data_IF_469916875404
#
_entry.id   IF_469916875404
#
_cell.length_a   1.000
_cell.length_b   1.000
_cell.length_c   1.000
_cell.angle_alpha   90.00
_cell.angle_beta   90.00
_cell.angle_gamma   90.00
#
_symmetry.space_group_name_H-M   'P 1'
#
loop_
_entity.id
_entity.type
_entity.pdbx_description
1 polymer ?
#
# COMPACT_ATOMS: atom_id res chain seq x y z
N UNK A 1 11.97 5.72 -6.30
CA UNK A 1 11.28 6.27 -4.63
C UNK A 1 11.78 7.28 -3.78
N UNK A 2 12.27 8.42 -4.32
CA UNK A 2 12.54 9.44 -3.67
C UNK A 2 11.74 9.86 -2.12
N UNK A 3 10.42 9.56 -2.07
CA UNK A 3 9.20 10.30 -1.23
C UNK A 3 9.75 9.28 0.45
N UNK A 4 10.02 7.73 0.02
CA UNK A 4 10.28 7.11 1.16
C UNK A 4 11.46 8.00 2.11
N UNK A 5 12.77 7.66 1.01
CA UNK A 5 14.02 8.11 1.95
C UNK A 5 13.75 9.95 2.09
N UNK A 6 12.85 10.78 1.29
CA UNK A 6 12.21 12.08 2.33
C UNK A 6 11.67 11.73 3.55
N UNK A 7 10.73 10.59 3.74
CA UNK A 7 10.35 10.83 4.66
C UNK A 7 11.27 10.11 6.20
N UNK A 8 12.10 9.03 5.69
CA UNK A 8 13.05 8.41 6.54
C UNK A 8 13.85 9.58 7.28
N UNK A 9 14.27 10.62 6.12
CA UNK A 9 15.50 11.32 6.81
C UNK A 9 14.66 12.51 7.71
N UNK A 10 13.24 12.75 7.70
CA UNK A 10 12.44 13.64 8.13
C UNK A 10 12.09 12.79 9.35
N UNK A 11 11.47 11.69 9.71
CA UNK A 11 11.76 10.87 10.52
C UNK A 11 12.70 10.77 11.91
N UNK A 12 13.84 10.64 11.26
CA UNK A 12 15.16 10.83 11.51
C UNK A 12 15.72 12.18 12.56
N UNK A 13 15.35 12.97 11.46
CA UNK A 13 15.59 14.02 12.22
C UNK A 13 15.02 14.72 13.48
N UNK A 14 13.44 14.24 13.60
CA UNK A 14 12.84 14.52 14.92
C UNK A 14 12.86 13.70 15.53
N UNK A 15 13.23 12.58 15.38
CA UNK A 15 13.41 11.08 16.48
C UNK A 15 14.85 10.53 15.75
N UNK A 16 15.88 10.81 16.48
CA UNK A 16 16.80 10.24 15.84
C UNK A 16 17.54 8.91 16.92
N UNK A 17 16.94 8.74 17.99
CA UNK A 17 16.91 7.39 19.02
C UNK A 17 16.08 6.29 18.33
N UNK A 18 15.35 6.41 17.15
CA UNK A 18 14.07 5.83 16.81
C UNK A 18 15.04 4.83 16.26
N UNK A 19 14.11 3.23 16.17
CA UNK A 19 15.25 2.12 15.44
C UNK A 19 14.30 2.45 13.70
N UNK A 20 15.05 1.87 13.28
CA UNK A 20 14.71 1.59 11.97
C UNK A 20 13.57 1.05 11.53
N UNK A 21 13.51 0.02 12.22
CA UNK A 21 12.70 -0.77 11.94
C UNK A 21 10.64 -0.36 12.40
N UNK A 22 10.81 0.95 13.03
CA UNK A 22 10.09 1.74 14.06
C UNK A 22 9.71 2.95 12.59
N UNK A 23 10.89 3.45 12.36
CA UNK A 23 10.82 3.74 11.28
C UNK A 23 10.36 3.82 9.93
N UNK A 24 10.45 2.72 9.80
CA UNK A 24 9.84 2.39 8.21
C UNK A 24 8.62 1.49 8.82
N UNK A 25 7.83 1.17 9.81
CA UNK A 25 6.72 1.17 10.07
C UNK A 25 5.84 2.57 10.12
N UNK A 26 6.45 3.47 10.64
CA UNK A 26 5.46 4.49 10.57
C UNK A 26 5.86 5.30 9.32
N UNK A 27 6.23 4.98 8.27
CA UNK A 27 6.46 5.41 6.95
C UNK A 27 5.54 4.94 6.00
N UNK A 28 5.45 3.52 6.05
CA UNK A 28 4.48 2.60 5.80
C UNK A 28 2.92 2.55 6.02
N UNK A 29 2.59 3.21 7.58
CA UNK A 29 1.41 3.55 7.86
C UNK A 29 0.88 4.79 7.32
N UNK A 30 1.38 5.79 6.53
CA UNK A 30 1.10 6.95 6.10
C UNK A 30 0.92 6.49 4.14
N UNK A 31 1.02 5.04 3.74
CA UNK A 31 0.11 4.94 2.78
C UNK A 31 -1.13 3.57 2.89
N UNK A 32 -1.90 4.45 1.42
CA UNK A 32 -3.51 4.28 2.04
C UNK A 32 -3.49 2.84 1.31
N UNK A 33 -5.06 3.24 1.83
CA UNK A 33 -5.35 1.33 1.54
C UNK A 33 -4.61 0.29 1.65
N UNK A 34 -4.67 -0.66 0.44
CA UNK A 34 -3.70 -1.79 0.47
C UNK A 34 -2.39 -1.83 0.21
N UNK A 35 -1.98 -0.57 0.07
CA UNK A 35 -0.65 -0.12 -0.37
C UNK A 35 0.84 -0.94 0.99
N UNK A 36 0.22 -0.81 2.00
CA UNK A 36 0.40 -1.29 3.20
C UNK A 36 0.75 -2.64 3.17
N UNK A 37 -0.30 -3.41 3.13
CA UNK A 37 -0.13 -4.69 3.59
C UNK A 37 0.50 -5.61 2.09
N UNK A 38 0.04 -4.72 0.69
CA UNK A 38 0.92 -5.43 0.04
C UNK A 38 2.70 -4.98 -0.30
N UNK A 39 3.31 -4.18 0.41
CA UNK A 39 5.01 -3.87 0.69
C UNK A 39 5.00 -4.67 1.87
N UNK A 40 4.15 -5.06 2.80
CA UNK A 40 4.76 -5.80 3.78
C UNK A 40 4.30 -6.96 3.51
N UNK A 41 3.38 -8.08 2.84
CA UNK A 41 3.30 -9.22 2.48
C UNK A 41 4.74 -9.49 0.97
N UNK A 42 5.44 -8.70 0.87
CA UNK A 42 6.76 -8.96 0.38
C UNK A 42 8.10 -8.69 1.16
N UNK A 43 8.07 -7.93 2.27
CA UNK A 43 9.23 -7.94 3.22
C UNK A 43 8.86 -8.86 4.04
N UNK A 44 9.72 -9.48 4.64
CA UNK A 44 9.10 -10.29 5.96
C UNK A 44 9.94 -9.31 6.88
N UNK A 45 9.95 -8.93 7.94
CA UNK A 45 10.76 -8.29 8.84
C UNK A 45 11.74 -9.22 9.76
N UNK A 46 13.02 -8.60 9.97
CA UNK A 46 13.17 -6.74 9.38
C UNK A 46 13.81 -6.60 8.20
N UNK A 47 13.16 -5.76 7.74
CA UNK A 47 13.91 -5.51 6.39
C UNK A 47 14.43 -4.04 5.92
N UNK A 48 15.56 -4.07 5.14
CA UNK A 48 16.15 -3.16 4.94
C UNK A 48 15.12 -1.38 4.12
N UNK A 49 16.07 -0.78 4.18
CA UNK A 49 15.22 0.92 3.17
C UNK A 49 15.40 0.24 1.75
N UNK A 50 16.17 -0.56 1.46
CA UNK A 50 16.14 -0.73 0.02
C UNK A 50 15.07 -1.75 0.04
N UNK A 51 14.87 -2.54 0.54
CA UNK A 51 13.85 -3.72 0.47
C UNK A 51 12.72 -3.31 0.04
N UNK A 52 11.73 -2.15 1.57
CA UNK A 52 10.91 -1.77 1.21
C UNK A 52 10.80 -0.88 -0.14
N UNK A 53 11.84 -0.14 -0.23
CA UNK A 53 12.04 0.82 -1.73
C UNK A 53 11.76 0.09 -2.67
N UNK A 54 12.26 -1.56 -2.97
CA UNK A 54 11.85 -1.80 -4.02
C UNK A 54 10.91 -2.81 -4.30
N UNK A 55 10.05 -3.15 -3.26
CA UNK A 55 8.98 -3.90 -2.49
C UNK A 55 8.06 -2.85 -3.42
N UNK A 56 8.28 -1.49 -2.92
CA UNK A 56 7.02 -0.06 -3.32
C UNK A 56 7.23 -0.21 -5.46
N UNK A 57 8.54 0.26 -5.12
CA UNK A 57 9.24 0.38 -7.12
C UNK A 57 7.79 -0.95 -7.59
N UNK A 58 8.13 -2.37 -7.68
CA UNK A 58 7.93 -3.51 -8.04
C UNK A 58 6.11 -3.44 -7.92
N UNK A 59 5.31 -2.69 -6.72
CA UNK A 59 4.00 -2.89 -6.57
C UNK A 59 3.97 -1.46 -7.41
N UNK A 60 4.49 -0.21 -7.67
CA UNK A 60 3.80 0.78 -8.38
C UNK A 60 3.92 0.70 -9.77
N UNK A 61 5.01 -0.23 -10.11
CA UNK A 61 5.25 -0.33 -11.64
C UNK A 61 4.36 -1.42 -12.11
N UNK A 62 4.44 -2.63 -11.25
CA UNK A 62 3.30 -3.77 -11.73
C UNK A 62 2.19 -3.46 -11.45
N UNK A 63 1.68 -3.09 -10.15
CA UNK A 63 0.37 -2.73 -9.97
C UNK A 63 -0.21 -1.70 -10.23
N UNK A 64 -1.16 -1.72 -11.33
CA UNK A 64 -2.20 -0.12 -11.35
C UNK A 64 -2.79 -0.08 -10.10
N UNK A 65 -2.32 0.10 -8.78
CA UNK A 65 -3.33 0.72 -7.57
C UNK A 65 -3.77 1.45 -7.72
N UNK A 66 -5.31 1.82 -8.20
CA UNK A 66 -5.86 3.11 -8.16
C UNK A 66 -6.68 2.95 -9.34
N UNK A 67 -7.15 1.91 -9.82
CA UNK A 67 -7.73 1.76 -11.14
C UNK A 67 -8.73 1.19 -10.50
N UNK A 68 -10.11 2.25 -10.15
CA UNK A 68 -11.28 1.95 -9.96
C UNK A 68 -11.38 0.57 -11.02
N UNK A 69 -12.10 -0.12 -10.47
CA UNK A 69 -12.39 -1.62 -11.26
C UNK A 69 -14.07 -0.98 -11.31
N UNK A 70 -14.12 -0.74 -12.90
CA UNK A 70 -15.52 -0.91 -13.31
C UNK A 70 -15.97 -1.69 -12.84
N UNK A 71 -17.40 -1.41 -12.08
CA UNK A 71 -18.32 -3.12 -11.66
C UNK A 71 -18.17 -3.28 -13.01
N UNK A 72 -17.97 -4.74 -12.65
CA UNK A 72 -18.24 -5.73 -13.93
C UNK A 72 -19.77 -5.73 -14.20
N UNK A 73 -20.77 -5.76 -15.68
CA UNK A 73 -21.67 -6.02 -15.54
C UNK A 73 -22.45 -6.75 -15.20
N UNK A 74 -21.84 -7.90 -14.85
CA UNK A 74 -22.40 -9.10 -14.17
C UNK A 74 -22.98 -8.71 -12.64
N UNK A 75 -22.86 -7.81 -12.05
CA UNK A 75 -23.47 -7.67 -10.66
C UNK A 75 -24.79 -7.06 -10.67
N UNK A 76 -25.13 -6.38 -11.94
CA UNK A 76 -26.53 -5.56 -12.38
C UNK A 76 -27.55 -6.01 -12.78
N UNK A 77 -27.21 -7.45 -13.07
CA UNK A 77 -28.13 -8.41 -13.53
C UNK A 77 -29.24 -8.84 -12.32
N UNK A 78 -28.27 -9.30 -11.14
CA UNK A 78 -29.26 -10.21 -9.87
C UNK A 78 -30.08 -9.09 -8.92
N UNK A 79 -30.22 -7.68 -9.36
CA UNK A 79 -31.08 -7.19 -8.93
C UNK A 79 -32.26 -7.04 -9.35
N UNK A 80 -32.36 -6.80 -10.77
CA UNK A 80 -33.49 -6.80 -11.54
C UNK A 80 -34.25 -8.77 -11.57
N UNK A 81 -34.15 -9.17 -11.10
CA UNK A 81 -34.57 -10.61 -11.34
C UNK A 81 -35.61 -10.56 -9.86
N UNK A 82 -35.37 -9.92 -8.62
CA UNK A 82 -36.10 -9.90 -7.23
C UNK A 82 -36.89 -9.14 -7.65
N UNK A 83 -37.17 -7.71 -8.09
CA UNK A 83 -37.62 -6.55 -8.18
C UNK A 83 -39.16 -7.21 -9.23
N UNK A 84 -38.72 -8.48 -9.60
CA UNK A 84 -39.93 -8.63 -10.86
C UNK A 84 -40.67 -9.85 -10.15
N UNK A 85 -41.16 -10.13 -8.91
CA UNK A 85 -41.69 -11.11 -8.28
C UNK A 85 -42.52 -10.24 -7.67
N UNK A 86 -43.77 -9.88 -8.04
CA UNK A 86 -45.06 -9.22 -7.45
C UNK A 86 -46.01 -10.23 -8.24
#
# INVERSE_FOLDING_TARGET
>A
MSWFLKQKDRLTALHPDMSETIVHQRILRKCRGDLEHAIRSRCIEPCSTEDDINAMEDITTRVKIGRNWYKSPIQTGIQSLESMRL
#
